data_IF_363159610689
#
_entry.id   IF_363159610689
#
_cell.length_a   1.000
_cell.length_b   1.000
_cell.length_c   1.000
_cell.angle_alpha   90.00
_cell.angle_beta   90.00
_cell.angle_gamma   90.00
#
_symmetry.space_group_name_H-M   'P 1'
#
loop_
_entity.id
_entity.type
_entity.pdbx_description
1 polymer ?
#
# COMPACT_ATOMS: atom_id res chain seq x y z
N UNK A 1 -7.84 -14.33 -4.52
CA UNK A 1 -7.67 -14.02 -5.17
C UNK A 1 -6.90 -15.60 -6.21
N UNK A 2 -7.48 -15.49 -7.13
CA UNK A 2 -6.65 -16.79 -8.09
C UNK A 2 -5.16 -16.06 -8.48
N UNK A 3 -3.89 -17.48 -7.76
CA UNK A 3 -3.10 -17.20 -8.55
C UNK A 3 -2.80 -16.91 -10.20
N UNK A 4 -3.07 -17.54 -10.83
CA UNK A 4 -2.95 -16.89 -12.01
C UNK A 4 -3.45 -15.68 -12.90
N UNK A 5 -4.89 -15.29 -12.11
CA UNK A 5 -5.40 -13.60 -12.78
C UNK A 5 -3.86 -12.66 -12.20
N UNK A 6 -3.50 -13.24 -11.09
CA UNK A 6 -2.48 -12.03 -10.73
C UNK A 6 -1.50 -11.97 -11.26
N UNK A 7 -0.98 -13.26 -11.46
CA UNK A 7 0.15 -13.58 -12.43
C UNK A 7 -0.03 -12.79 -13.99
N UNK A 8 -0.63 -12.96 -14.60
CA UNK A 8 -1.58 -12.40 -15.72
C UNK A 8 -1.50 -10.79 -15.68
N UNK A 9 -1.94 -9.94 -14.40
CA UNK A 9 -2.07 -8.77 -14.63
C UNK A 9 -0.97 -7.57 -15.01
N UNK A 10 -1.30 -6.76 -15.88
CA UNK A 10 -0.36 -6.01 -16.93
C UNK A 10 0.63 -4.80 -15.72
N UNK A 11 0.04 -4.72 -14.47
CA UNK A 11 0.64 -3.57 -14.08
C UNK A 11 0.28 -3.96 -12.01
N UNK A 12 0.87 -3.16 -11.17
CA UNK A 12 0.73 -3.50 -9.99
C UNK A 12 -1.22 -2.71 -9.51
N UNK A 13 -1.13 -2.20 -10.13
CA UNK A 13 -2.21 -1.25 -10.22
C UNK A 13 -3.46 -2.14 -10.21
N UNK A 14 -3.38 -3.05 -11.30
CA UNK A 14 -4.58 -4.06 -12.26
C UNK A 14 -4.63 -4.96 -10.94
N UNK A 15 -3.61 -5.69 -10.36
CA UNK A 15 -3.33 -6.08 -9.35
C UNK A 15 -4.06 -5.79 -8.06
N UNK A 16 -3.67 -4.65 -7.76
CA UNK A 16 -4.52 -4.23 -6.11
C UNK A 16 -5.98 -3.88 -6.28
N UNK A 17 -6.35 -3.19 -8.24
CA UNK A 17 -7.69 -3.58 -8.02
C UNK A 17 -8.59 -4.91 -8.20
N UNK A 18 -8.02 -5.72 -8.51
CA UNK A 18 -8.63 -7.03 -8.42
C UNK A 18 -8.26 -7.66 -7.01
N UNK A 19 -7.72 -7.41 -5.99
CA UNK A 19 -7.55 -7.46 -4.57
C UNK A 19 -8.90 -6.67 -4.06
N UNK A 20 -9.45 -5.88 -4.64
CA UNK A 20 -10.56 -5.06 -3.64
C UNK A 20 -11.38 -5.77 -2.81
N UNK A 21 -11.38 -5.33 -2.00
CA UNK A 21 -11.55 -5.99 -0.21
C UNK A 21 -10.62 -7.02 0.29
N UNK A 22 -9.66 -7.18 0.07
CA UNK A 22 -8.38 -7.85 0.96
C UNK A 22 -8.12 -7.28 1.56
N UNK A 23 -8.14 -5.59 1.79
CA UNK A 23 -7.04 -4.84 2.67
C UNK A 23 -5.74 -4.80 2.07
N UNK A 24 -5.04 -5.14 0.69
CA UNK A 24 -4.15 -4.80 0.54
C UNK A 24 -3.16 -3.51 0.38
N UNK A 25 -4.19 -2.39 -0.19
CA UNK A 25 -3.42 -1.21 0.36
C UNK A 25 -3.36 -0.64 1.81
N UNK A 26 -3.81 -1.18 3.02
CA UNK A 26 -3.73 -1.07 4.34
C UNK A 26 -2.33 -1.78 4.59
N UNK A 27 -2.22 -2.90 4.04
CA UNK A 27 -1.23 -3.89 4.17
C UNK A 27 0.30 -3.18 3.67
N UNK A 28 0.18 -2.37 2.70
CA UNK A 28 1.49 -1.35 1.85
C UNK A 28 1.59 -0.61 2.84
N UNK A 29 0.72 0.44 3.52
CA UNK A 29 0.63 1.43 4.35
C UNK A 29 1.24 0.91 5.29
N UNK A 30 1.48 0.10 6.18
CA UNK A 30 1.71 -0.77 7.53
C UNK A 30 3.45 -0.67 7.26
N UNK A 31 3.62 -1.59 5.88
CA UNK A 31 4.59 -2.05 5.54
C UNK A 31 6.11 -0.66 5.11
N UNK A 32 5.11 0.15 4.48
CA UNK A 32 5.86 1.54 4.23
C UNK A 32 5.76 2.35 5.12
N UNK A 33 5.03 2.10 6.33
CA UNK A 33 5.13 2.85 7.61
C UNK A 33 6.83 1.93 8.64
N UNK A 34 6.70 0.81 8.58
CA UNK A 34 7.67 0.48 9.38
C UNK A 34 9.34 0.71 8.08
N UNK A 35 9.09 0.55 7.04
CA UNK A 35 10.34 0.71 6.22
C UNK A 35 11.00 2.20 6.26
N UNK A 36 9.92 3.57 6.39
CA UNK A 36 9.93 4.74 6.94
C UNK A 36 10.79 4.83 8.19
N UNK A 37 10.10 4.45 9.21
CA UNK A 37 10.79 3.95 10.83
C UNK A 37 11.65 3.76 11.05
N UNK A 38 12.31 2.60 9.98
CA UNK A 38 13.59 2.23 9.95
C UNK A 38 14.87 2.95 9.46
N UNK A 39 14.33 3.72 8.22
CA UNK A 39 14.98 4.91 7.53
C UNK A 39 15.74 5.73 8.03
N UNK A 40 14.35 6.26 8.88
CA UNK A 40 14.38 7.64 9.38
C UNK A 40 15.12 7.31 10.82
N UNK A 41 15.19 6.03 11.19
CA UNK A 41 15.65 6.20 13.09
C UNK A 41 16.36 7.02 13.34
N UNK A 42 16.01 8.02 15.01
CA UNK A 42 16.46 8.63 15.31
C UNK A 42 16.46 10.28 14.55
N UNK A 43 15.65 10.16 13.14
CA UNK A 43 15.30 11.96 13.02
C UNK A 43 14.32 12.35 14.18
N UNK A 44 14.26 13.65 14.00
CA UNK A 44 13.00 14.27 14.74
C UNK A 44 11.85 14.43 13.94
N UNK A 45 11.36 13.88 13.45
CA UNK A 45 10.09 13.47 12.66
C UNK A 45 9.05 12.57 12.56
N UNK A 46 7.74 12.92 12.47
CA UNK A 46 6.57 11.90 12.51
C UNK A 46 6.08 11.61 11.42
N UNK A 47 6.18 10.34 10.61
CA UNK A 47 5.77 9.59 9.32
C UNK A 47 4.65 9.15 9.55
N UNK A 48 4.22 9.83 8.49
CA UNK A 48 2.75 9.33 8.06
C UNK A 48 2.67 8.59 6.52
N UNK A 49 1.83 7.59 6.24
CA UNK A 49 1.79 6.40 5.35
C UNK A 49 0.41 7.07 4.61
N UNK A 50 0.29 7.25 2.94
CA UNK A 50 -1.11 6.93 2.35
C UNK A 50 -1.10 6.06 1.40
N UNK A 51 -2.06 5.78 1.19
CA UNK A 51 -1.84 5.08 -0.63
C UNK A 51 -3.24 5.40 -0.97
N UNK A 52 -3.42 5.94 -2.18
CA UNK A 52 -4.27 6.82 -2.75
C UNK A 52 -4.55 6.24 -4.04
N UNK A 53 -5.91 5.91 -3.87
CA UNK A 53 -6.24 5.38 -5.87
C UNK A 53 -6.47 6.40 -7.09
N UNK A 54 -6.81 5.86 -7.68
CA UNK A 54 -6.73 6.70 -9.01
C UNK A 54 -7.34 7.70 -8.96
N UNK A 55 -8.43 7.66 -8.56
CA UNK A 55 -9.55 8.63 -8.01
C UNK A 55 -9.55 9.46 -6.98
N UNK A 56 -8.16 9.73 -6.46
CA UNK A 56 -7.75 10.41 -5.56
C UNK A 56 -8.07 10.11 -3.95
N UNK A 57 -8.78 8.81 -4.06
CA UNK A 57 -9.05 8.45 -2.27
C UNK A 57 -8.04 7.38 -1.88
N UNK A 58 -8.14 7.99 -0.46
CA UNK A 58 -7.38 7.08 0.69
C UNK A 58 -7.98 6.25 0.57
N UNK A 59 -7.10 4.74 0.15
CA UNK A 59 -7.49 3.20 0.30
C UNK A 59 -6.44 2.42 0.99
N UNK A 60 -5.61 3.16 1.89
CA UNK A 60 -4.96 2.70 2.84
C UNK A 60 -3.91 3.76 3.86
N UNK A 61 -4.10 3.65 5.00
CA UNK A 61 -3.24 4.75 5.92
C UNK A 61 -3.20 4.42 6.76
N UNK A 62 -1.33 4.96 8.21
CA UNK A 62 -0.52 4.37 8.54
C UNK A 62 0.12 5.35 8.84
N UNK A 63 -0.29 5.60 10.14
CA UNK A 63 0.93 6.99 11.29
C UNK A 63 1.61 5.83 12.49
#
# INVERSE_FOLDING_TARGET
LCRSSVMSANSALEVLEMAGGIGIAQKVADAGLVTVKQVLRGAPIVPDVMVVSREGRIIGHAG
#
